data_IF_424884072174
#
_entry.id   IF_424884072174
#
_cell.length_a   1.000
_cell.length_b   1.000
_cell.length_c   1.000
_cell.angle_alpha   90.00
_cell.angle_beta   90.00
_cell.angle_gamma   90.00
#
_symmetry.space_group_name_H-M   'P 1'
#
loop_
_entity.id
_entity.type
_entity.pdbx_description
1 polymer ?
#
# COMPACT_ATOMS: atom_id res chain seq x y z
N UNK A 1 -22.76 -28.99 -43.82
CA UNK A 1 -22.81 -27.85 -42.48
C UNK A 1 -23.53 -28.73 -41.09
N UNK A 2 -22.83 -28.75 -40.61
CA UNK A 2 -23.54 -29.39 -39.15
C UNK A 2 -24.45 -28.65 -38.49
N UNK A 3 -25.62 -28.44 -38.24
CA UNK A 3 -26.78 -27.56 -37.79
C UNK A 3 -26.29 -27.51 -36.36
N UNK A 4 -26.05 -26.30 -35.86
CA UNK A 4 -25.67 -25.77 -34.44
C UNK A 4 -26.82 -26.08 -33.61
N UNK A 5 -27.97 -26.10 -33.77
CA UNK A 5 -29.21 -26.72 -32.93
C UNK A 5 -28.71 -28.07 -32.58
N UNK A 6 -28.68 -29.07 -33.72
CA UNK A 6 -28.57 -30.30 -33.16
C UNK A 6 -26.96 -31.21 -32.46
N UNK A 7 -26.21 -30.01 -32.29
CA UNK A 7 -24.77 -30.50 -31.31
C UNK A 7 -25.65 -29.95 -29.86
N UNK A 8 -26.46 -28.67 -29.70
CA UNK A 8 -26.61 -27.83 -28.44
C UNK A 8 -27.75 -29.47 -27.76
N UNK A 9 -28.85 -30.06 -29.23
CA UNK A 9 -29.36 -30.69 -28.46
C UNK A 9 -28.81 -32.21 -28.12
N UNK A 10 -27.44 -32.24 -28.52
CA UNK A 10 -26.77 -33.71 -28.34
C UNK A 10 -26.25 -33.74 -26.76
N UNK A 11 -25.38 -32.37 -26.71
CA UNK A 11 -25.38 -31.69 -24.95
C UNK A 11 -25.98 -31.66 -24.60
N UNK A 12 -27.63 -31.44 -24.52
CA UNK A 12 -28.04 -31.21 -23.37
C UNK A 12 -29.22 -32.80 -22.92
N UNK A 13 -29.13 -33.66 -24.15
CA UNK A 13 -29.21 -35.20 -23.97
C UNK A 13 -28.72 -35.79 -23.19
N UNK A 14 -27.06 -35.98 -23.27
CA UNK A 14 -25.75 -36.22 -22.54
C UNK A 14 -25.67 -35.77 -21.03
N UNK A 15 -25.88 -34.54 -21.15
CA UNK A 15 -25.85 -33.81 -19.35
C UNK A 15 -27.55 -34.77 -18.88
N UNK A 16 -28.71 -34.62 -19.29
CA UNK A 16 -29.75 -35.34 -19.29
C UNK A 16 -29.38 -36.58 -18.31
N UNK A 17 -28.87 -37.01 -19.27
CA UNK A 17 -28.68 -38.92 -19.46
C UNK A 17 -27.62 -38.61 -18.54
N UNK A 18 -26.62 -38.04 -18.17
CA UNK A 18 -25.78 -38.06 -17.37
C UNK A 18 -26.66 -37.60 -15.59
N UNK A 19 -27.17 -37.17 -15.16
CA UNK A 19 -28.25 -36.48 -14.30
C UNK A 19 -29.05 -37.83 -14.22
N UNK A 20 -29.14 -38.73 -15.26
CA UNK A 20 -30.77 -39.27 -14.91
C UNK A 20 -30.24 -40.70 -14.25
N UNK A 21 -28.78 -41.07 -14.72
CA UNK A 21 -27.90 -42.32 -14.53
C UNK A 21 -27.03 -42.53 -13.28
N UNK A 22 -27.30 -41.11 -12.09
CA UNK A 22 -26.89 -41.01 -10.97
C UNK A 22 -27.87 -40.75 -10.01
N UNK A 23 -28.68 -41.77 -9.78
CA UNK A 23 -29.46 -41.42 -8.49
C UNK A 23 -28.67 -41.78 -7.30
N UNK A 24 -27.81 -41.11 -6.41
CA UNK A 24 -27.38 -41.35 -5.27
C UNK A 24 -26.33 -40.45 -4.98
N UNK A 25 -26.23 -38.68 -4.39
CA UNK A 25 -25.39 -38.78 -3.29
C UNK A 25 -25.73 -37.18 -3.30
N UNK A 26 -26.57 -36.79 -2.47
CA UNK A 26 -27.07 -35.60 -2.13
C UNK A 26 -25.50 -34.70 -0.88
N UNK A 27 -24.54 -35.19 -0.86
CA UNK A 27 -23.16 -34.58 -0.28
C UNK A 27 -22.71 -33.58 -1.18
N UNK A 28 -22.43 -33.54 -2.77
CA UNK A 28 -21.91 -32.26 -3.07
C UNK A 28 -22.28 -31.72 -4.69
N UNK A 29 -23.49 -31.25 -4.21
CA UNK A 29 -24.24 -30.82 -4.76
C UNK A 29 -23.52 -29.08 -5.52
N UNK A 30 -23.40 -28.64 -4.57
CA UNK A 30 -22.74 -27.03 -4.70
C UNK A 30 -21.52 -27.27 -5.43
N UNK A 31 -20.99 -28.16 -5.12
CA UNK A 31 -19.38 -28.37 -5.84
C UNK A 31 -19.30 -29.15 -7.29
N UNK A 32 -20.32 -29.87 -7.64
CA UNK A 32 -20.98 -30.37 -9.12
C UNK A 32 -21.10 -28.84 -9.61
N UNK A 33 -22.37 -28.45 -9.14
CA UNK A 33 -22.86 -26.95 -9.61
C UNK A 33 -22.05 -26.08 -10.08
N UNK A 34 -20.67 -25.82 -9.49
CA UNK A 34 -19.76 -24.85 -9.30
C UNK A 34 -18.92 -25.44 -10.79
N UNK A 35 -18.88 -26.74 -10.35
CA UNK A 35 -18.05 -27.16 -11.83
C UNK A 35 -18.71 -27.21 -13.22
N UNK A 36 -19.76 -27.80 -13.05
CA UNK A 36 -20.91 -27.69 -14.39
C UNK A 36 -20.97 -26.22 -14.43
N UNK A 37 -21.13 -25.22 -13.96
CA UNK A 37 -21.06 -23.67 -14.10
C UNK A 37 -20.00 -22.94 -14.93
N UNK A 38 -18.60 -23.77 -14.53
CA UNK A 38 -17.54 -23.59 -15.17
C UNK A 38 -17.06 -23.66 -16.58
N UNK A 39 -17.43 -25.22 -16.66
CA UNK A 39 -17.79 -26.12 -18.00
C UNK A 39 -18.59 -25.48 -18.95
N UNK A 40 -20.02 -24.92 -18.31
CA UNK A 40 -20.63 -24.23 -19.30
C UNK A 40 -20.29 -23.00 -19.66
N UNK A 41 -19.85 -22.11 -18.86
CA UNK A 41 -19.41 -20.64 -19.69
C UNK A 41 -18.01 -21.12 -19.60
N UNK A 42 -16.98 -22.13 -19.96
CA UNK A 42 -15.95 -22.60 -20.83
C UNK A 42 -16.82 -22.61 -22.50
N UNK A 43 -17.69 -23.66 -22.55
CA UNK A 43 -17.56 -23.68 -23.50
C UNK A 43 -18.60 -22.44 -23.95
N UNK A 44 -19.84 -21.93 -23.36
CA UNK A 44 -20.44 -20.91 -24.01
C UNK A 44 -19.49 -19.67 -24.40
N UNK A 45 -18.37 -19.51 -23.95
CA UNK A 45 -17.63 -18.40 -24.35
C UNK A 45 -17.16 -18.91 -25.76
N UNK A 46 -16.75 -20.10 -25.75
CA UNK A 46 -16.30 -20.61 -27.27
C UNK A 46 -17.44 -20.22 -28.44
N UNK A 47 -18.64 -20.06 -28.41
CA UNK A 47 -19.64 -19.76 -29.19
C UNK A 47 -20.53 -18.40 -29.24
N UNK A 48 -19.48 -17.24 -27.98
CA UNK A 48 -20.23 -16.24 -28.08
C UNK A 48 -19.82 -15.62 -29.05
N UNK A 49 -20.84 -15.06 -29.64
CA UNK A 49 -20.80 -13.75 -30.98
C UNK A 49 -19.49 -12.82 -30.08
N UNK A 50 -18.70 -11.88 -30.84
CA UNK A 50 -18.03 -10.71 -30.78
C UNK A 50 -18.96 -9.51 -29.70
N UNK A 51 -20.37 -9.18 -29.57
CA UNK A 51 -20.90 -9.04 -29.33
C UNK A 51 -21.31 -8.92 -28.17
N UNK A 52 -21.56 -10.49 -27.64
CA UNK A 52 -22.12 -10.75 -26.61
C UNK A 52 -21.06 -11.11 -25.55
N UNK A 53 -19.85 -11.33 -26.19
CA UNK A 53 -18.53 -11.05 -25.44
C UNK A 53 -18.08 -9.94 -24.96
N UNK A 54 -18.59 -9.06 -25.07
CA UNK A 54 -17.87 -7.55 -25.24
C UNK A 54 -19.14 -7.32 -24.29
N UNK A 55 -20.56 -7.62 -24.10
CA UNK A 55 -21.69 -6.91 -23.06
C UNK A 55 -21.29 -7.98 -21.68
N UNK A 56 -20.62 -9.49 -21.59
CA UNK A 56 -20.25 -10.19 -20.75
C UNK A 56 -18.87 -9.42 -20.38
N UNK A 57 -18.34 -9.07 -21.01
CA UNK A 57 -16.80 -8.45 -19.74
C UNK A 57 -17.55 -7.28 -19.56
N UNK A 58 -18.31 -6.25 -20.89
CA UNK A 58 -18.72 -4.92 -19.62
C UNK A 58 -19.33 -5.02 -18.28
N UNK A 59 -20.28 -6.27 -18.30
CA UNK A 59 -20.94 -6.62 -17.49
C UNK A 59 -20.60 -7.07 -16.49
N UNK A 60 -19.44 -7.83 -16.46
CA UNK A 60 -18.43 -8.11 -15.31
C UNK A 60 -17.24 -7.59 -14.75
N UNK A 61 -16.98 -6.43 -15.84
CA UNK A 61 -16.40 -4.99 -14.94
C UNK A 61 -17.07 -4.09 -14.26
N UNK A 62 -17.99 -3.61 -14.72
CA UNK A 62 -19.20 -3.30 -13.99
C UNK A 62 -19.60 -3.67 -12.52
N UNK A 63 -19.53 -5.03 -12.27
CA UNK A 63 -19.65 -6.17 -11.67
C UNK A 63 -19.03 -5.74 -10.47
N UNK A 64 -17.03 -5.83 -10.68
CA UNK A 64 -16.61 -5.99 -10.16
C UNK A 64 -15.92 -4.29 -9.46
N UNK A 65 -16.50 -3.26 -10.70
CA UNK A 65 -16.55 -1.84 -9.84
C UNK A 65 -17.71 -1.28 -8.80
N UNK A 66 -18.68 -2.23 -9.03
CA UNK A 66 -19.68 -2.13 -7.57
C UNK A 66 -19.34 -3.06 -6.27
N UNK A 67 -18.50 -4.01 -6.88
CA UNK A 67 -18.38 -5.18 -5.61
C UNK A 67 -17.06 -3.77 -5.04
N UNK A 68 -16.21 -3.77 -5.68
CA UNK A 68 -14.98 -2.35 -5.06
C UNK A 68 -15.08 -1.48 -4.31
N UNK A 69 -16.05 -0.73 -5.01
CA UNK A 69 -16.75 0.64 -4.23
C UNK A 69 -17.27 0.14 -2.91
N UNK A 70 -18.25 -0.58 -3.01
CA UNK A 70 -19.00 -1.09 -1.63
C UNK A 70 -18.20 -1.58 -1.12
N UNK A 71 -17.05 -1.86 -1.13
CA UNK A 71 -15.62 -2.57 -0.09
C UNK A 71 -15.25 -1.27 0.13
N UNK A 72 -14.76 -0.55 -0.86
CA UNK A 72 -13.68 0.38 -0.51
C UNK A 72 -14.50 1.55 0.44
N UNK A 73 -15.72 1.76 0.25
CA UNK A 73 -16.60 2.78 0.75
C UNK A 73 -16.92 2.31 2.69
N UNK A 74 -17.32 0.59 2.58
CA UNK A 74 -16.94 0.31 3.73
C UNK A 74 -15.98 0.05 4.67
N UNK A 75 -15.04 0.56 4.49
CA UNK A 75 -13.77 0.54 5.34
C UNK A 75 -13.73 2.29 5.84
N UNK A 76 -14.67 3.00 5.28
CA UNK A 76 -13.81 4.60 5.40
C UNK A 76 -15.61 4.52 6.60
N UNK A 77 -16.34 3.75 6.83
CA UNK A 77 -16.77 3.86 8.04
C UNK A 77 -16.85 3.65 9.33
N UNK A 78 -17.15 4.04 10.12
CA UNK A 78 -16.42 3.87 11.67
C UNK A 78 -17.76 3.75 12.25
N UNK A 79 -17.31 2.69 13.80
CA UNK A 79 -18.33 1.96 14.24
C UNK A 79 -18.96 2.73 15.24
N UNK A 80 -18.20 4.30 15.49
CA UNK A 80 -18.74 5.17 16.74
C UNK A 80 -18.83 6.68 15.69
N UNK A 81 -20.12 6.92 15.31
CA UNK A 81 -20.34 8.27 14.88
C UNK A 81 -20.22 9.79 15.61
N UNK A 82 -19.99 9.48 17.10
CA UNK A 82 -20.76 10.50 17.85
C UNK A 82 -20.01 11.91 17.75
N UNK A 83 -19.36 12.25 16.96
CA UNK A 83 -19.07 13.32 16.44
C UNK A 83 -18.53 13.93 15.51
N UNK A 84 -18.82 14.24 14.34
CA UNK A 84 -18.24 14.87 13.00
C UNK A 84 -16.78 15.29 13.71
N UNK A 85 -15.39 14.88 13.27
CA UNK A 85 -14.01 15.19 13.93
C UNK A 85 -13.88 16.48 12.33
N UNK A 86 -13.27 17.33 13.61
CA UNK A 86 -12.78 18.74 12.81
C UNK A 86 -11.61 18.06 11.68
N UNK A 87 -11.13 18.84 10.68
CA UNK A 87 -10.26 18.66 10.05
C UNK A 87 -8.70 18.59 10.53
N UNK A 88 -8.39 19.12 11.47
CA UNK A 88 -7.70 19.35 12.58
C UNK A 88 -7.55 17.70 12.88
N UNK A 89 -8.77 17.76 13.72
CA UNK A 89 -8.58 16.34 14.62
C UNK A 89 -8.15 15.66 13.62
N UNK A 90 -9.33 15.12 12.45
CA UNK A 90 -8.77 14.02 11.31
C UNK A 90 -7.50 13.99 11.08
N UNK A 91 -6.62 15.35 10.73
CA UNK A 91 -5.79 15.22 10.30
C UNK A 91 -4.41 14.13 11.22
N UNK A 92 -4.64 14.77 12.51
CA UNK A 92 -3.86 14.76 14.18
C UNK A 92 -4.01 13.29 13.57
N UNK A 93 -5.22 12.82 13.83
CA UNK A 93 -5.47 10.83 13.97
C UNK A 93 -5.15 10.18 12.45
N UNK A 94 -5.00 10.74 11.36
CA UNK A 94 -4.32 10.38 10.29
C UNK A 94 -2.84 10.48 10.02
N UNK A 95 -2.53 11.35 10.88
CA UNK A 95 -0.96 11.16 11.20
C UNK A 95 -0.06 10.47 12.18
N UNK A 96 -1.31 9.88 13.32
CA UNK A 96 -0.90 8.90 14.47
C UNK A 96 -1.16 7.10 13.70
N UNK A 97 -1.97 7.01 13.06
CA UNK A 97 -1.91 6.42 12.13
C UNK A 97 -1.24 5.79 11.03
N UNK A 98 -1.02 7.16 10.26
CA UNK A 98 0.09 6.86 9.67
C UNK A 98 1.63 6.12 9.74
N UNK A 99 2.15 6.58 11.08
CA UNK A 99 3.13 6.72 11.89
C UNK A 99 3.59 5.64 12.50
N UNK A 100 2.14 4.55 12.89
CA UNK A 100 2.12 3.43 12.88
C UNK A 100 1.92 2.82 11.82
N UNK A 101 1.34 2.64 11.26
CA UNK A 101 1.47 1.66 9.59
C UNK A 101 2.96 1.61 9.20
N UNK A 102 3.66 2.76 9.35
CA UNK A 102 5.00 3.10 8.71
C UNK A 102 5.79 1.95 9.36
N UNK A 103 5.66 1.76 10.61
CA UNK A 103 6.71 1.12 12.04
C UNK A 103 5.90 -0.28 12.06
N UNK A 104 4.77 -0.83 11.87
CA UNK A 104 3.84 -2.34 11.64
C UNK A 104 4.38 -2.74 10.24
N UNK A 105 4.51 -1.82 9.41
CA UNK A 105 5.13 -2.45 8.32
C UNK A 105 6.55 -2.49 7.89
N UNK A 106 7.45 -2.08 8.94
CA UNK A 106 9.23 -2.26 8.83
C UNK A 106 9.09 -4.16 9.52
N UNK A 107 8.30 -4.63 10.17
CA UNK A 107 8.17 -5.99 10.56
C UNK A 107 7.50 -7.22 9.57
N UNK A 108 7.13 -6.16 8.68
CA UNK A 108 6.59 -7.30 7.42
C UNK A 108 7.42 -7.33 6.02
N UNK A 109 8.74 -6.80 6.47
CA UNK A 109 9.62 -5.91 5.13
C UNK A 109 10.31 -7.42 4.74
N UNK A 110 10.38 -8.91 5.68
CA UNK A 110 10.95 -9.77 5.34
C UNK A 110 10.55 -10.70 4.20
N UNK A 111 9.20 -10.46 4.48
CA UNK A 111 8.67 -11.41 3.62
C UNK A 111 8.46 -10.74 2.58
N UNK A 112 8.24 -9.28 2.51
CA UNK A 112 8.60 -8.39 1.35
C UNK A 112 9.98 -8.91 -0.03
N UNK A 113 10.90 -8.82 1.05
CA UNK A 113 12.35 -9.40 0.66
C UNK A 113 12.04 -10.76 -0.24
N UNK A 114 11.26 -11.61 1.22
CA UNK A 114 11.05 -13.34 -0.19
C UNK A 114 10.71 -13.27 -1.35
N UNK A 115 9.12 -12.20 -1.03
CA UNK A 115 8.52 -12.47 -2.04
C UNK A 115 9.05 -11.99 -3.41
N UNK A 116 9.71 -10.88 -3.60
CA UNK A 116 10.45 -9.85 -4.24
C UNK A 116 11.33 -11.43 -5.11
N UNK A 117 12.52 -11.49 -4.20
CA UNK A 117 13.24 -13.08 -4.71
C UNK A 117 12.69 -13.96 -5.08
N UNK A 118 11.42 -14.73 -4.85
CA UNK A 118 10.64 -15.43 -5.52
C UNK A 118 10.15 -15.14 -7.10
N UNK A 119 10.16 -13.70 -7.29
CA UNK A 119 9.45 -13.18 -8.30
C UNK A 119 10.91 -12.59 -9.00
N UNK A 120 12.08 -13.16 -8.37
CA UNK A 120 13.14 -12.67 -9.78
C UNK A 120 13.36 -11.49 -9.48
N UNK A 121 12.50 -10.55 -8.59
CA UNK A 121 13.01 -8.85 -8.99
C UNK A 121 13.81 -8.45 -8.15
N UNK A 122 14.77 -8.90 -7.36
CA UNK A 122 16.04 -8.83 -6.81
C UNK A 122 16.82 -10.15 -6.98
N UNK A 123 18.14 -9.85 -6.37
CA UNK A 123 19.18 -11.17 -6.71
C UNK A 123 18.91 -12.04 -5.22
N UNK A 124 18.85 -12.99 -5.46
CA UNK A 124 18.85 -14.15 -4.17
C UNK A 124 19.58 -14.31 -2.94
N UNK A 125 21.14 -13.78 -3.52
CA UNK A 125 21.89 -13.61 -2.05
C UNK A 125 21.58 -12.09 -1.36
N UNK A 126 20.53 -10.84 -1.51
CA UNK A 126 20.11 -10.18 -0.99
C UNK A 126 19.96 -10.68 0.59
N UNK A 127 20.20 -10.41 1.61
CA UNK A 127 19.98 -11.05 3.05
C UNK A 127 18.44 -10.51 3.20
N UNK A 128 17.83 -11.74 3.65
CA UNK A 128 16.29 -11.58 4.00
C UNK A 128 16.29 -10.95 5.27
N UNK A 129 17.13 -10.99 6.43
CA UNK A 129 17.65 -10.70 7.34
C UNK A 129 17.78 -9.34 8.21
N UNK A 130 17.88 -8.53 7.16
CA UNK A 130 18.36 -7.06 7.02
C UNK A 130 17.97 -6.56 7.81
N UNK A 131 16.87 -6.44 7.76
CA UNK A 131 15.89 -5.58 9.03
C UNK A 131 15.49 -6.08 10.44
N UNK A 132 15.46 -7.00 10.58
CA UNK A 132 15.81 -7.72 11.74
C UNK A 132 16.91 -7.30 12.46
N UNK A 133 17.70 -7.27 12.08
CA UNK A 133 19.45 -7.34 12.41
C UNK A 133 19.59 -5.83 12.63
N UNK A 134 19.09 -4.98 12.30
CA UNK A 134 19.27 -3.33 12.20
C UNK A 134 17.97 -2.71 13.44
N UNK A 135 17.00 -3.42 13.28
CA UNK A 135 15.99 -2.80 13.70
C UNK A 135 15.67 -3.83 15.30
N UNK A 136 16.93 -4.74 15.48
CA UNK A 136 16.85 -5.53 16.60
C UNK A 136 15.76 -6.68 16.96
N UNK A 137 15.31 -7.12 15.72
CA UNK A 137 14.08 -7.88 15.73
C UNK A 137 14.50 -9.15 16.21
N UNK A 138 14.69 -9.78 17.22
CA UNK A 138 14.92 -11.07 17.62
C UNK A 138 13.96 -11.99 17.18
N UNK A 139 14.09 -13.06 16.83
CA UNK A 139 13.93 -14.66 16.39
C UNK A 139 14.54 -15.24 17.42
N UNK A 140 13.92 -15.26 18.51
CA UNK A 140 13.73 -16.20 19.77
C UNK A 140 12.48 -17.01 19.47
N UNK A 141 12.79 -18.42 18.99
CA UNK A 141 12.01 -19.80 18.61
C UNK A 141 10.44 -19.43 19.11
N UNK A 142 9.64 -19.05 17.68
CA UNK A 142 8.42 -19.42 17.43
C UNK A 142 7.37 -18.19 18.37
N UNK A 143 7.83 -17.09 19.25
CA UNK A 143 7.15 -15.94 19.49
C UNK A 143 7.90 -14.67 18.69
N UNK A 144 7.11 -14.24 18.41
CA UNK A 144 7.42 -12.66 17.61
C UNK A 144 7.47 -11.71 18.71
N UNK A 145 8.36 -11.32 19.10
CA UNK A 145 8.98 -10.10 19.50
C UNK A 145 8.57 -8.64 18.89
N UNK A 146 7.61 -8.35 19.95
CA UNK A 146 7.28 -6.77 18.91
C UNK A 146 7.91 -5.83 19.14
N UNK A 147 8.83 -6.25 20.12
CA UNK A 147 9.65 -4.82 20.64
C UNK A 147 10.95 -4.10 19.53
N UNK A 148 10.07 -3.36 18.55
CA UNK A 148 11.60 -2.69 17.63
C UNK A 148 12.38 -1.72 18.18
N UNK A 149 13.13 -1.72 17.90
CA UNK A 149 13.90 -0.96 18.73
C UNK A 149 14.61 0.57 17.87
N UNK A 150 14.46 1.83 18.54
CA UNK A 150 14.13 3.15 18.71
C UNK A 150 14.85 3.47 17.54
N UNK A 151 16.38 2.59 16.42
CA UNK A 151 16.81 2.42 15.73
C UNK A 151 15.71 2.30 14.35
N UNK A 152 14.61 2.13 14.33
CA UNK A 152 13.70 1.84 13.56
C UNK A 152 12.46 2.79 13.67
N UNK A 153 12.24 3.55 15.00
CA UNK A 153 11.31 4.53 15.00
C UNK A 153 11.89 5.56 14.23
N UNK A 154 10.74 6.26 13.54
CA UNK A 154 10.93 7.82 12.73
C UNK A 154 11.99 8.75 13.80
N UNK A 155 12.46 9.46 13.30
CA UNK A 155 13.37 10.14 13.99
C UNK A 155 12.63 12.07 13.62
N UNK A 156 12.56 12.80 14.51
CA UNK A 156 12.45 14.41 14.88
C UNK A 156 14.00 14.81 13.88
N UNK A 157 14.04 16.33 13.38
CA UNK A 157 15.15 16.59 13.10
C UNK A 157 14.73 18.22 13.15
N UNK A 158 15.58 19.02 14.51
CA UNK A 158 14.84 20.51 14.75
C UNK A 158 15.84 21.21 13.71
N UNK A 159 17.17 20.93 14.01
CA UNK A 159 18.36 21.81 13.15
C UNK A 159 18.62 21.15 11.90
N UNK A 160 18.27 19.90 11.68
CA UNK A 160 19.01 19.06 10.42
C UNK A 160 17.63 19.29 9.46
N UNK A 161 17.02 20.10 9.35
CA UNK A 161 15.39 19.79 8.55
C UNK A 161 15.15 20.09 7.24
N UNK A 162 16.40 20.80 7.06
CA UNK A 162 16.62 21.59 5.74
C UNK A 162 17.26 20.13 4.74
N UNK A 163 17.01 20.16 3.77
CA UNK A 163 16.81 18.72 2.14
C UNK A 163 18.32 19.09 2.29
N UNK A 164 19.00 20.71 1.67
CA UNK A 164 20.53 21.79 1.22
C UNK A 164 21.07 20.81 2.54
N UNK A 165 20.89 20.68 4.07
CA UNK A 165 21.81 20.40 5.12
C UNK A 165 22.15 19.29 4.64
N UNK A 166 20.79 18.24 4.83
CA UNK A 166 21.22 16.85 4.60
C UNK A 166 22.28 16.13 3.89
N UNK A 167 22.08 17.08 2.52
CA UNK A 167 22.70 16.70 1.54
C UNK A 167 24.11 17.02 1.45
N UNK A 168 24.74 18.34 1.98
CA UNK A 168 25.39 18.38 2.19
C UNK A 168 26.68 17.34 2.93
N UNK A 169 25.97 16.39 3.42
CA UNK A 169 26.33 15.82 4.45
C UNK A 169 27.19 14.27 3.77
N UNK A 170 26.50 14.53 2.74
CA UNK A 170 26.66 13.45 1.45
C UNK A 170 28.30 13.06 1.22
N UNK A 171 29.43 13.20 1.44
CA UNK A 171 30.52 13.77 1.36
C UNK A 171 31.57 12.71 2.17
N UNK A 172 30.77 11.97 3.49
CA UNK A 172 31.05 10.91 4.04
C UNK A 172 30.74 9.50 3.95
N UNK A 173 31.64 8.57 3.56
CA UNK A 173 31.32 7.20 3.81
C UNK A 173 30.72 6.47 4.76
N UNK A 174 29.77 6.94 4.78
CA UNK A 174 28.98 6.15 6.34
C UNK A 174 28.18 4.86 6.11
N UNK A 175 28.44 3.81 6.70
CA UNK A 175 27.77 2.69 7.25
C UNK A 175 26.52 2.85 7.43
N UNK A 176 25.38 1.56 6.85
CA UNK A 176 23.85 1.46 7.36
C UNK A 176 24.12 1.54 8.88
N UNK A 177 25.22 0.58 9.64
CA UNK A 177 25.84 0.64 11.21
C UNK A 177 25.62 1.86 12.20
N UNK A 178 25.67 2.92 11.11
CA UNK A 178 26.36 4.24 11.70
C UNK A 178 24.67 5.16 11.98
N UNK A 179 23.96 4.28 11.57
CA UNK A 179 22.72 5.31 11.20
C UNK A 179 21.94 6.50 12.36
N UNK A 180 21.90 5.11 13.33
CA UNK A 180 21.68 5.81 14.81
C UNK A 180 22.25 6.47 15.26
N UNK A 181 23.60 6.58 14.89
CA UNK A 181 25.10 7.45 15.68
C UNK A 181 24.68 8.77 15.19
N UNK A 182 24.77 8.50 13.51
CA UNK A 182 24.52 9.74 12.70
C UNK A 182 23.09 10.45 13.10
N UNK A 183 22.49 9.86 13.16
CA UNK A 183 20.82 10.83 13.21
C UNK A 183 20.72 11.13 14.89
N UNK A 184 21.08 10.30 16.21
CA UNK A 184 21.38 10.32 17.19
C UNK A 184 22.39 11.87 17.78
N UNK A 185 23.62 11.29 16.89
CA UNK A 185 24.95 12.12 17.76
C UNK A 185 25.17 13.64 16.98
N UNK A 186 25.22 13.39 15.67
CA UNK A 186 25.84 14.60 14.60
C UNK A 186 24.55 15.84 14.24
N UNK A 187 23.49 15.05 14.09
CA UNK A 187 22.30 15.57 13.82
C UNK A 187 20.95 15.76 15.16
N UNK A 188 21.38 15.61 16.28
CA UNK A 188 20.71 16.10 17.22
C UNK A 188 19.17 15.46 17.17
N UNK A 189 18.82 14.29 16.56
CA UNK A 189 17.65 13.64 16.15
C UNK A 189 16.83 13.33 17.45
N UNK A 190 15.89 13.17 17.80
CA UNK A 190 14.79 12.77 18.60
C UNK A 190 13.78 11.80 17.96
N UNK A 191 14.33 10.01 18.33
CA UNK A 191 13.30 9.44 18.11
C UNK A 191 12.11 9.69 18.98
N UNK A 192 11.14 8.91 17.79
CA UNK A 192 9.46 8.96 18.66
C UNK A 192 8.85 7.94 18.59
N UNK A 193 8.10 7.14 19.72
CA UNK A 193 7.30 5.77 19.05
C UNK A 193 6.30 6.20 18.87
N UNK A 194 5.98 5.78 17.83
CA UNK A 194 4.17 6.09 17.18
C UNK A 194 3.12 5.63 17.68
N UNK A 195 3.30 4.65 18.89
CA UNK A 195 2.49 3.97 19.36
C UNK A 195 2.22 4.67 20.61
N UNK A 196 3.08 5.52 21.17
CA UNK A 196 3.01 6.41 22.56
C UNK A 196 3.17 7.88 22.25
N UNK A 197 3.99 8.47 20.92
CA UNK A 197 4.18 9.79 20.60
C UNK A 197 3.52 10.26 19.95
N UNK A 198 2.90 11.42 19.78
CA UNK A 198 2.39 12.40 18.53
C UNK A 198 2.67 13.46 18.15
N UNK A 199 3.75 13.39 17.63
CA UNK A 199 4.23 15.03 17.21
C UNK A 199 3.66 15.59 16.47
N UNK A 200 2.86 15.47 15.31
CA UNK A 200 2.07 15.93 14.57
C UNK A 200 0.75 16.30 15.44
N UNK A 201 0.09 17.15 15.26
CA UNK A 201 -0.87 17.70 15.87
C UNK A 201 -1.65 18.88 15.29
N UNK A 202 -2.87 18.85 16.06
CA UNK A 202 -4.12 19.92 14.45
C UNK A 202 -3.50 21.29 14.43
N UNK A 203 -2.87 21.81 15.43
CA UNK A 203 -1.99 22.91 14.83
C UNK A 203 -1.32 22.89 13.94
N UNK A 204 -0.61 21.96 12.88
CA UNK A 204 0.26 21.59 11.77
C UNK A 204 -0.97 21.55 10.79
N UNK A 205 -2.16 20.88 10.80
CA UNK A 205 -2.98 21.15 9.86
C UNK A 205 -2.83 21.65 8.75
N UNK A 206 -2.21 21.30 7.31
CA UNK A 206 -1.65 21.84 6.17
C UNK A 206 -0.93 23.46 6.14
N UNK A 207 -0.26 22.95 7.59
CA UNK A 207 0.87 24.24 7.58
C UNK A 207 2.37 22.97 7.83
N UNK A 208 3.18 23.88 7.80
CA UNK A 208 4.89 23.40 8.31
C UNK A 208 5.20 23.36 9.40
N UNK A 209 5.16 21.78 9.65
CA UNK A 209 6.13 21.78 11.22
C UNK A 209 7.38 22.16 11.63
N UNK A 210 7.50 22.09 12.65
CA UNK A 210 9.24 23.08 13.23
C UNK A 210 9.98 21.76 13.26
N UNK A 211 9.72 20.42 12.53
CA UNK A 211 11.03 19.43 12.33
C UNK A 211 10.54 18.53 10.87
N UNK A 212 11.58 18.34 10.56
CA UNK A 212 11.62 17.24 9.86
C UNK A 212 11.90 15.90 10.32
N UNK A 213 11.34 15.12 10.08
CA UNK A 213 11.50 13.66 9.84
C UNK A 213 12.18 12.64 9.03
N UNK A 214 13.10 11.89 9.88
CA UNK A 214 13.92 10.96 8.83
C UNK A 214 13.44 9.46 9.20
N UNK A 215 13.43 8.63 8.70
CA UNK A 215 12.60 7.36 9.01
C UNK A 215 13.91 6.01 7.65
N UNK A 216 14.09 4.96 8.29
CA UNK A 216 14.76 4.15 7.51
C UNK A 216 13.56 3.27 7.33
N UNK A 217 13.53 2.90 5.91
CA UNK A 217 12.16 2.10 4.83
C UNK A 217 13.31 0.96 4.35
N UNK A 218 12.48 -0.16 3.78
CA UNK A 218 13.13 -1.31 3.55
C UNK A 218 14.01 -1.25 2.53
N UNK A 219 13.95 -0.19 1.49
CA UNK A 219 14.65 0.29 0.34
C UNK A 219 15.48 1.29 0.50
N UNK A 220 15.27 1.99 1.98
CA UNK A 220 16.82 2.85 2.15
C UNK A 220 16.28 4.01 2.52
N UNK A 221 16.27 5.08 2.70
CA UNK A 221 16.37 6.11 4.21
C UNK A 221 15.18 7.40 3.39
N UNK A 222 14.02 7.52 4.28
CA UNK A 222 13.21 7.99 3.40
C UNK A 222 13.06 9.62 4.39
N UNK A 223 13.16 10.64 3.83
CA UNK A 223 13.49 12.07 4.79
C UNK A 223 12.08 12.20 4.22
N UNK A 224 11.21 13.25 5.39
CA UNK A 224 9.73 13.54 5.22
C UNK A 224 10.38 15.87 5.47
N UNK A 225 10.05 16.42 4.37
CA UNK A 225 10.18 17.69 4.93
C UNK A 225 9.39 18.31 5.65
N UNK A 226 9.37 19.63 6.60
CA UNK A 226 8.80 20.33 7.78
C UNK A 226 7.21 20.53 6.71
N UNK A 227 7.05 20.27 5.01
CA UNK A 227 5.92 20.82 4.25
C UNK A 227 5.50 19.14 3.94
N UNK A 228 5.81 18.43 5.05
CA UNK A 228 5.38 16.68 4.26
C UNK A 228 3.63 16.30 4.01
N UNK A 229 3.10 16.97 5.25
CA UNK A 229 2.06 16.08 5.41
C UNK A 229 0.81 17.27 5.29
N UNK A 230 0.11 16.95 4.68
CA UNK A 230 -1.29 17.80 4.59
C UNK A 230 -2.27 16.74 4.11
N UNK A 231 -3.49 16.53 4.89
CA UNK A 231 -4.91 17.05 4.22
C UNK A 231 -5.73 17.49 3.43
N UNK A 232 -6.07 17.12 2.27
CA UNK A 232 -6.29 17.61 1.30
C UNK A 232 -7.72 16.49 0.83
N UNK A 233 -8.33 17.87 -0.09
CA UNK A 233 -10.04 16.94 -0.63
C UNK A 233 -9.51 16.68 -2.12
N UNK A 234 -10.05 15.82 -2.27
CA UNK A 234 -9.96 15.16 -3.90
C UNK A 234 -9.87 16.19 -4.94
N UNK A 235 -10.41 17.43 -4.70
CA UNK A 235 -10.71 18.72 -5.92
C UNK A 235 -9.38 19.16 -6.16
N UNK A 236 -8.60 19.45 -3.98
CA UNK A 236 -7.33 19.78 -4.55
C UNK A 236 -5.98 19.06 -5.06
N UNK A 237 -6.26 17.45 -5.04
CA UNK A 237 -5.31 16.42 -5.31
C UNK A 237 -5.11 16.53 -6.69
N UNK A 238 -6.42 16.93 -7.44
CA UNK A 238 -6.41 16.72 -8.95
C UNK A 238 -6.17 17.96 -9.47
N UNK A 239 -5.56 19.25 -9.13
CA UNK A 239 -5.10 20.33 -9.04
C UNK A 239 -3.29 20.27 -9.30
N UNK A 240 -3.17 19.22 -8.77
CA UNK A 240 -1.62 18.76 -8.51
C UNK A 240 -1.38 17.84 -9.62
N UNK A 241 0.03 18.19 -10.56
CA UNK A 241 0.04 17.70 -11.88
C UNK A 241 0.74 16.23 -11.41
N UNK A 242 1.18 16.12 -9.80
CA UNK A 242 1.89 15.00 -9.38
C UNK A 242 0.99 13.64 -9.35
N UNK A 243 -0.36 13.72 -9.37
CA UNK A 243 -1.15 12.30 -8.73
C UNK A 243 -2.16 12.06 -10.04
N UNK A 244 -1.46 12.79 -10.89
CA UNK A 244 -2.74 12.51 -12.19
C UNK A 244 -2.65 10.41 -12.52
N UNK A 245 -1.82 10.17 -12.39
CA UNK A 245 -1.50 8.42 -12.75
C UNK A 245 -2.64 7.47 -12.05
N UNK A 246 -2.16 7.89 -10.65
CA UNK A 246 -2.77 7.37 -9.56
C UNK A 246 -4.55 7.83 -9.46
N UNK A 247 -4.97 9.06 -9.67
CA UNK A 247 -6.08 9.59 -9.66
C UNK A 247 -6.82 9.05 -10.70
N UNK A 248 -6.21 9.00 -12.09
CA UNK A 248 -6.67 8.31 -12.87
C UNK A 248 -7.37 6.53 -12.97
N UNK A 249 -6.47 5.77 -11.88
CA UNK A 249 -7.02 4.18 -11.73
C UNK A 249 -7.97 4.51 -10.59
N UNK A 250 -8.14 5.45 -9.22
CA UNK A 250 -9.29 5.75 -8.52
C UNK A 250 -10.43 6.25 -9.85
N UNK A 251 -10.85 7.04 -10.16
CA UNK A 251 -11.81 7.67 -11.03
C UNK A 251 -12.14 5.77 -11.59
N UNK A 252 -11.63 5.25 -12.29
CA UNK A 252 -12.46 4.28 -12.88
C UNK A 252 -13.43 3.26 -11.96
N UNK A 253 -13.34 3.12 -11.11
CA UNK A 253 -13.94 2.82 -9.66
C UNK A 253 -14.95 3.54 -9.30
N UNK A 254 -15.08 4.83 -9.13
CA UNK A 254 -15.45 5.76 -7.96
C UNK A 254 -16.09 7.36 -9.13
N UNK A 255 -17.43 7.35 -8.36
CA UNK A 255 -17.35 9.26 -9.47
C UNK A 255 -16.93 9.82 -8.57
N UNK A 256 -16.92 11.24 -9.34
CA UNK A 256 -15.89 12.27 -8.59
C UNK A 256 -16.88 12.87 -7.49
N UNK A 257 -18.28 12.93 -7.45
CA UNK A 257 -18.57 13.19 -6.59
C UNK A 257 -18.89 12.38 -4.66
N UNK A 258 -18.48 11.01 -5.27
CA UNK A 258 -17.99 10.19 -4.19
C UNK A 258 -16.92 10.28 -3.74
N UNK A 259 -15.65 10.59 -4.63
CA UNK A 259 -14.49 11.07 -4.18
C UNK A 259 -14.16 12.47 -3.45
N UNK A 260 -14.99 13.66 -3.89
CA UNK A 260 -14.82 14.72 -2.87
C UNK A 260 -15.33 14.12 -1.72
N UNK A 261 -16.56 13.21 -1.36
CA UNK A 261 -16.68 12.91 0.18
C UNK A 261 -15.46 12.25 0.58
N UNK A 262 -14.06 12.06 0.45
CA UNK A 262 -13.07 11.93 0.63
C UNK A 262 -11.87 12.69 0.58
N UNK A 263 -11.18 12.66 2.84
CA UNK A 263 -10.04 13.12 2.91
C UNK A 263 -9.22 12.15 2.42
N UNK A 264 -7.86 13.18 1.85
CA UNK A 264 -6.89 12.02 1.51
C UNK A 264 -5.66 12.93 2.32
N UNK A 265 -4.68 12.06 3.31
CA UNK A 265 -3.41 12.30 3.96
C UNK A 265 -2.38 12.48 2.59
N UNK A 266 -1.92 13.60 2.06
CA UNK A 266 -0.60 13.39 1.57
C UNK A 266 0.41 13.24 1.70
N UNK A 267 1.32 12.68 1.59
CA UNK A 267 2.72 12.48 2.30
C UNK A 267 3.43 13.02 1.44
N UNK A 268 4.30 13.71 1.70
CA UNK A 268 5.70 14.02 0.57
C UNK A 268 6.74 13.52 1.44
N UNK A 269 7.78 13.06 0.25
CA UNK A 269 9.32 12.52 1.15
C UNK A 269 10.06 12.80 -0.38
N UNK A 270 11.03 12.31 0.83
CA UNK A 270 12.43 12.53 -0.54
C UNK A 270 13.15 11.13 -0.47
N UNK A 271 13.78 9.99 -1.00
CA UNK A 271 14.62 9.04 -0.79
C UNK A 271 15.75 9.59 -0.50
N UNK A 272 16.73 9.51 0.55
CA UNK A 272 17.98 10.08 0.39
C UNK A 272 18.74 8.93 0.17
N UNK A 273 18.49 8.01 0.00
CA UNK A 273 19.67 6.55 -0.07
C UNK A 273 18.72 5.83 -0.38
N UNK A 274 19.19 4.80 -1.19
CA UNK A 274 18.23 3.71 -1.86
C UNK A 274 19.65 2.61 -1.35
N UNK A 275 19.10 1.94 -0.64
CA UNK A 275 20.03 1.16 0.35
C UNK A 275 19.97 -0.41 -0.47
N UNK A 276 18.73 -0.69 -1.86
CA UNK A 276 18.93 -1.72 -2.37
C UNK A 276 19.64 -1.64 -3.75
N UNK A 277 20.81 -1.45 -3.87
CA UNK A 277 21.03 -1.67 -5.26
C UNK A 277 21.15 -2.82 -5.53
N UNK A 278 20.76 -3.60 -6.23
CA UNK A 278 20.03 -4.88 -6.59
C UNK A 278 21.39 -5.66 -7.30
N UNK A 279 22.47 -5.13 -6.68
CA UNK A 279 23.54 -6.18 -7.47
C UNK A 279 24.94 -6.80 -6.48
N UNK A 280 24.74 -6.18 -5.10
CA UNK A 280 25.75 -6.52 -4.29
C UNK A 280 25.57 -6.75 -2.84
N UNK A 281 24.13 -6.24 -2.42
CA UNK A 281 24.19 -6.62 -1.06
C UNK A 281 24.87 -5.90 0.01
N UNK A 282 25.51 -4.95 -0.31
CA UNK A 282 26.80 -4.30 0.07
C UNK A 282 26.04 -2.91 0.69
N UNK A 283 25.58 -2.58 1.63
CA UNK A 283 25.10 -1.29 2.37
C UNK A 283 26.28 0.26 2.27
N UNK A 284 25.27 0.58 1.66
CA UNK A 284 25.96 2.33 1.37
C UNK A 284 24.87 3.43 1.85
N UNK A 285 24.97 4.12 2.80
CA UNK A 285 24.55 5.72 2.88
C UNK A 285 25.25 6.57 1.88
N UNK A 286 24.68 6.36 0.79
CA UNK A 286 25.83 6.78 -0.44
C UNK A 286 24.59 7.47 -1.49
N UNK A 287 25.09 8.75 -1.76
CA UNK A 287 24.40 9.12 -2.96
C UNK A 287 24.09 8.15 -3.93
N UNK A 288 22.72 8.39 -4.11
CA UNK A 288 22.04 8.38 -5.78
C UNK A 288 21.86 9.51 -6.55
N UNK A 289 23.11 9.58 -7.40
CA UNK A 289 23.06 10.48 -8.26
C UNK A 289 21.67 11.42 -8.68
N UNK A 290 20.93 10.65 -9.05
CA UNK A 290 19.36 10.21 -9.64
C UNK A 290 18.21 10.66 -9.30
N UNK A 291 18.43 10.65 -7.78
CA UNK A 291 16.87 10.41 -7.03
C UNK A 291 16.58 10.78 -5.82
N UNK A 292 17.46 11.78 -5.21
CA UNK A 292 17.49 12.56 -4.07
C UNK A 292 16.54 14.21 -4.40
N UNK A 293 16.25 14.38 -5.41
CA UNK A 293 16.23 15.43 -6.64
C UNK A 293 14.53 15.79 -6.35
N UNK A 294 13.98 14.57 -6.68
CA UNK A 294 12.55 14.67 -6.81
C UNK A 294 11.63 14.02 -5.35
N UNK A 295 10.62 14.96 -5.15
CA UNK A 295 9.54 14.21 -4.03
C UNK A 295 9.02 13.33 -4.47
N UNK A 296 8.89 12.73 -3.84
CA UNK A 296 7.61 11.32 -3.72
C UNK A 296 6.25 11.70 -2.86
N UNK A 297 5.23 11.79 -3.72
CA UNK A 297 4.29 11.89 -3.17
C UNK A 297 3.38 10.32 -3.00
N UNK A 298 2.86 10.82 -1.84
CA UNK A 298 1.35 9.21 -1.82
C UNK A 298 0.74 10.34 -1.17
N UNK A 299 -0.74 9.42 -1.63
CA UNK A 299 -2.11 9.83 -0.90
C UNK A 299 -2.56 8.87 -0.24
N UNK A 300 -2.96 8.64 1.09
CA UNK A 300 -4.08 8.37 1.57
C UNK A 300 -5.03 8.34 1.98
N UNK A 301 -6.06 7.84 0.96
CA UNK A 301 -7.55 7.94 1.35
C UNK A 301 -7.82 7.93 3.09
N UNK A 302 -8.67 8.74 3.92
CA UNK A 302 -8.60 9.08 5.55
C UNK A 302 -10.25 8.70 5.56
N UNK A 303 -10.18 7.75 6.80
CA UNK A 303 -11.91 7.41 6.89
C UNK A 303 -12.54 8.30 7.78
N UNK A 304 -13.92 8.56 8.06
CA UNK A 304 -14.54 9.56 9.05
C UNK A 304 -13.93 9.45 10.67
N UNK A 305 -13.01 8.15 10.83
CA UNK A 305 -12.56 8.34 12.47
C UNK A 305 -10.87 8.82 12.12
N UNK A 306 -10.21 8.82 11.25
CA UNK A 306 -9.26 9.88 10.83
C UNK A 306 -8.02 8.42 10.79
N UNK A 307 -8.62 7.10 10.38
CA UNK A 307 -7.82 5.84 9.55
C UNK A 307 -7.11 6.44 8.59
N UNK A 308 -6.06 5.83 8.25
CA UNK A 308 -5.34 5.91 6.80
C UNK A 308 -6.07 4.53 6.45
N UNK A 309 -6.37 4.33 4.77
CA UNK A 309 -6.55 3.19 4.27
C UNK A 309 -5.62 3.08 3.27
N UNK A 310 -4.60 2.23 3.24
CA UNK A 310 -3.73 2.24 1.80
C UNK A 310 -4.60 1.54 0.83
N UNK A 311 -4.41 1.84 -0.72
CA UNK A 311 -5.13 1.96 -1.91
C UNK A 311 -4.81 -0.07 -2.09
N UNK A 312 -5.88 -0.59 -1.61
CA UNK A 312 -6.26 -1.46 -2.16
C UNK A 312 -5.57 -2.46 -3.62
N UNK A 313 -4.01 -2.61 -3.36
CA UNK A 313 -3.49 -3.21 -4.57
C UNK A 313 -4.00 -4.30 -4.81
N UNK A 314 -4.43 -4.15 -6.47
CA UNK A 314 -5.31 -4.78 -7.28
C UNK A 314 -4.23 -6.14 -8.11
#
# INVERSE_FOLDING_TARGET
MINNKNIIMLILTLVIFILILFPASVFNLPWIASKIEKVYLGISSYFESPKEKEFRIKKKEEQNRDNYRKHFFSKLICNNPSNELSNSELYELAMDDYWKYQVEKISDWDNIIQTLKDEKLILDDTPYDLNRKICGLRNINEEKSNEINSTCYPWLLYEYNDLNIIQKWESKNYKISDFKSLVSKEWSGISFNPFEDRPYTGKYFNRETPFAVIQRSYDGVVWYPKDCCRLLEYSELKSSHDFIHTLYLIEKFMSLEELNKIKFLVIKTYNLDRAVSSYTGLNMLGRSNNYAGSAVLLAYPVTYCGKITPFIKF
#
